data_IF_029090493632
#
_entry.id   IF_029090493632
#
_cell.length_a   1.000
_cell.length_b   1.000
_cell.length_c   1.000
_cell.angle_alpha   90.00
_cell.angle_beta   90.00
_cell.angle_gamma   90.00
#
_symmetry.space_group_name_H-M   'P 1'
#
loop_
_entity.id
_entity.type
_entity.pdbx_description
1 polymer ?
#
# COMPACT_ATOMS: atom_id res chain seq x y z
N UNK A 1 -21.27 -9.93 -0.84
CA UNK A 1 -22.08 -8.72 -1.73
C UNK A 1 -20.91 -8.09 -1.10
N UNK A 2 -19.64 -7.39 -2.30
CA UNK A 2 -19.06 -6.70 -2.36
C UNK A 2 -17.54 -7.09 -3.03
N UNK A 3 -17.80 -7.61 -4.00
CA UNK A 3 -17.06 -7.52 -5.29
C UNK A 3 -17.88 -5.98 -5.39
N UNK A 4 -17.27 -5.10 -6.81
CA UNK A 4 -16.83 -4.08 -7.52
C UNK A 4 -16.74 -2.91 -7.10
N UNK A 5 -15.82 -2.00 -7.79
CA UNK A 5 -15.03 -2.53 -9.19
C UNK A 5 -13.60 -2.65 -9.16
N UNK A 6 -13.03 -2.86 -10.46
CA UNK A 6 -11.46 -2.80 -10.48
C UNK A 6 -11.24 -1.16 -10.49
N UNK A 7 -10.29 -0.87 -9.84
CA UNK A 7 -9.06 0.41 -9.60
C UNK A 7 -8.69 0.63 -8.43
N UNK A 8 -9.24 0.47 -7.02
CA UNK A 8 -8.42 1.09 -6.02
C UNK A 8 -9.01 0.33 -4.60
N UNK A 9 -8.70 -0.22 -3.67
CA UNK A 9 -8.98 -0.62 -2.60
C UNK A 9 -7.82 0.13 -1.08
N UNK A 10 -8.79 0.76 -0.57
CA UNK A 10 -7.79 1.05 0.98
C UNK A 10 -7.57 0.02 1.93
N UNK A 11 -5.95 -0.66 1.94
CA UNK A 11 -5.80 -1.48 2.77
C UNK A 11 -5.06 -0.97 3.39
N UNK A 12 -5.04 -2.10 4.64
CA UNK A 12 -4.34 -1.54 5.76
C UNK A 12 -2.97 -1.87 5.52
N UNK A 13 -2.20 -1.18 6.82
CA UNK A 13 -0.78 -1.06 6.69
C UNK A 13 0.21 -3.02 6.19
N UNK A 14 -0.84 -3.79 7.37
CA UNK A 14 -0.34 -5.37 7.49
C UNK A 14 -0.64 -5.84 5.80
N UNK A 15 -1.72 -5.39 5.03
CA UNK A 15 -2.37 -5.95 3.78
C UNK A 15 -1.46 -5.49 2.61
N UNK A 16 -1.07 -4.01 2.86
CA UNK A 16 -0.02 -3.82 1.93
C UNK A 16 1.24 -4.27 2.15
N UNK A 17 2.02 -4.84 3.38
CA UNK A 17 3.17 -5.19 3.55
C UNK A 17 3.22 -6.56 2.49
N UNK A 18 2.00 -7.32 2.92
CA UNK A 18 1.70 -8.83 2.31
C UNK A 18 1.18 -8.46 1.30
N UNK A 19 0.68 -7.91 0.20
CA UNK A 19 0.98 -7.04 -1.02
C UNK A 19 2.49 -7.16 -1.66
N UNK A 20 2.69 -6.10 -1.12
CA UNK A 20 4.04 -5.98 -1.66
C UNK A 20 5.34 -7.20 -1.43
N UNK A 21 4.75 -8.21 -0.70
CA UNK A 21 6.01 -9.57 -0.31
C UNK A 21 7.17 -8.72 0.87
N UNK A 22 6.72 -7.45 1.43
CA UNK A 22 7.70 -6.95 2.70
C UNK A 22 7.04 -7.18 4.08
N UNK A 23 8.02 -7.04 4.93
CA UNK A 23 7.50 -7.30 6.48
C UNK A 23 6.88 -5.75 6.66
N UNK A 24 5.71 -5.61 7.48
CA UNK A 24 5.40 -4.53 8.12
C UNK A 24 6.23 -3.39 8.84
N UNK A 25 7.73 -3.95 9.62
CA UNK A 25 8.47 -3.01 9.89
C UNK A 25 9.17 -2.02 8.40
N UNK A 26 9.29 -3.01 7.61
CA UNK A 26 9.96 -2.54 6.38
C UNK A 26 9.28 -1.86 5.83
N UNK A 27 7.80 -1.48 5.54
CA UNK A 27 6.97 -0.76 4.87
C UNK A 27 6.81 0.34 5.99
N UNK A 28 6.55 0.05 7.12
CA UNK A 28 6.75 1.45 7.95
C UNK A 28 8.33 2.56 7.86
N UNK A 29 9.24 1.94 7.48
CA UNK A 29 10.29 2.30 7.51
C UNK A 29 10.89 2.71 6.02
N UNK A 30 9.94 2.42 4.73
CA UNK A 30 9.56 3.23 3.62
C UNK A 30 9.35 4.43 3.54
N UNK A 31 7.56 4.06 4.66
CA UNK A 31 6.88 5.90 4.67
C UNK A 31 7.50 6.43 5.56
N UNK A 32 8.27 6.70 6.34
CA UNK A 32 8.81 7.14 7.73
C UNK A 32 10.49 7.96 6.62
N UNK A 33 10.67 7.30 5.67
CA UNK A 33 11.84 7.81 4.72
C UNK A 33 10.86 8.33 3.97
N UNK A 34 9.98 8.70 3.61
CA UNK A 34 9.01 9.52 2.25
C UNK A 34 9.58 8.62 0.70
N UNK A 35 9.83 7.36 1.09
CA UNK A 35 9.42 6.54 -0.22
C UNK A 35 8.25 5.77 -0.80
N UNK A 36 7.64 5.74 0.22
CA UNK A 36 5.83 5.28 0.43
C UNK A 36 5.02 6.33 0.66
N UNK A 37 4.14 6.58 0.37
CA UNK A 37 3.01 7.51 1.12
C UNK A 37 1.80 6.32 0.83
N UNK A 38 1.10 6.64 2.25
CA UNK A 38 -0.16 6.03 2.57
C UNK A 38 -1.15 7.10 1.86
N UNK A 39 -2.13 6.90 1.30
CA UNK A 39 -3.53 7.37 0.34
C UNK A 39 -4.27 8.25 1.62
N UNK A 40 -4.69 7.46 2.86
CA UNK A 40 -5.36 8.31 4.01
C UNK A 40 -4.79 8.09 5.22
N UNK A 41 -4.39 8.26 6.02
CA UNK A 41 -3.87 8.16 7.64
C UNK A 41 -5.56 8.62 8.12
N UNK A 42 -5.55 7.61 8.98
CA UNK A 42 -6.92 8.00 10.19
C UNK A 42 -6.59 8.80 10.93
N UNK A 43 -7.84 8.80 11.59
CA UNK A 43 -7.19 10.01 12.89
C UNK A 43 -6.57 8.97 14.27
N UNK A 44 -6.76 8.00 13.97
CA UNK A 44 -6.63 7.26 15.42
C UNK A 44 -4.53 6.70 14.79
N UNK A 45 -4.51 7.22 13.45
CA UNK A 45 -2.68 6.95 13.11
C UNK A 45 -2.93 5.68 12.41
N UNK A 46 -3.91 4.97 12.02
CA UNK A 46 -3.38 3.92 11.15
C UNK A 46 -3.58 3.97 9.57
N UNK A 47 -2.52 3.74 8.98
CA UNK A 47 -2.30 4.36 7.72
C UNK A 47 -3.35 3.09 6.57
N UNK A 48 -3.41 3.52 5.76
CA UNK A 48 -4.67 3.09 4.33
C UNK A 48 -3.86 3.07 3.33
N UNK A 49 -3.24 2.01 2.25
CA UNK A 49 -3.06 2.11 1.09
C UNK A 49 -3.64 2.07 -0.12
N UNK A 50 -3.25 2.38 -1.24
CA UNK A 50 -4.54 2.20 -2.46
C UNK A 50 -3.91 1.17 -3.20
N UNK A 51 -4.58 -0.26 -3.64
CA UNK A 51 -3.68 -1.29 -3.68
C UNK A 51 -3.53 -1.41 -5.02
N UNK A 52 -4.06 -0.36 -6.23
CA UNK A 52 -3.68 -0.53 -7.05
C UNK A 52 -2.35 0.43 -7.46
N UNK A 53 -2.90 1.50 -6.93
CA UNK A 53 -1.52 2.26 -6.61
C UNK A 53 0.18 1.60 -6.36
N UNK A 54 -0.16 0.55 -5.34
CA UNK A 54 0.93 -0.31 -4.75
C UNK A 54 1.13 -1.73 -5.89
N UNK A 55 0.31 -2.04 -6.66
CA UNK A 55 0.35 -2.75 -7.81
C UNK A 55 1.29 -2.13 -8.73
N UNK A 56 0.73 -1.41 -9.51
CA UNK A 56 1.39 -0.46 -10.38
C UNK A 56 2.76 -0.16 -9.98
N UNK A 57 2.62 0.28 -8.66
CA UNK A 57 4.58 0.69 -8.37
C UNK A 57 5.34 -0.84 -8.55
N UNK A 58 5.05 -1.90 -8.29
CA UNK A 58 5.53 -3.19 -9.13
C UNK A 58 5.82 -3.28 -10.06
N UNK A 59 4.84 -3.01 -11.02
CA UNK A 59 5.24 -3.09 -12.42
C UNK A 59 6.14 -2.13 -12.93
N UNK A 60 6.05 -1.37 -12.74
CA UNK A 60 6.94 0.01 -13.08
C UNK A 60 8.84 -0.52 -12.79
N UNK A 61 8.70 -1.29 -11.68
CA UNK A 61 10.26 -1.38 -11.06
C UNK A 61 10.38 -3.13 -11.79
N UNK A 62 9.25 -4.02 -12.19
CA UNK A 62 9.84 -5.22 -12.77
C UNK A 62 9.64 -4.89 -14.60
N UNK A 63 10.52 -3.88 -15.21
CA UNK A 63 10.47 -3.78 -16.34
C UNK A 63 12.04 -3.56 -16.60
N UNK A 64 12.06 -4.30 -17.60
CA UNK A 64 13.83 -4.57 -17.97
C UNK A 64 14.67 -4.06 -18.35
#
# INVERSE_FOLDING_TARGET
MQDEPEGARLISTGQAARLLGVSQPTLNRAVRRGRLRPTLTTPGGHRRFDSAELSAALYYEETP
#
